data_IF_163593736895
#
_entry.id   IF_163593736895
#
_cell.length_a   1.000
_cell.length_b   1.000
_cell.length_c   1.000
_cell.angle_alpha   90.00
_cell.angle_beta   90.00
_cell.angle_gamma   90.00
#
_symmetry.space_group_name_H-M   'P 1'
#
loop_
_entity.id
_entity.type
_entity.pdbx_description
1 polymer ?
#
# COMPACT_ATOMS: atom_id res chain seq x y z
N UNK A 1 26.73 12.43 -16.60
CA UNK A 1 27.20 10.82 -16.61
C UNK A 1 27.83 11.09 -14.89
N UNK A 2 26.73 10.19 -14.50
CA UNK A 2 27.17 9.92 -13.03
C UNK A 2 28.02 8.61 -12.86
N UNK A 3 28.82 8.96 -11.75
CA UNK A 3 30.05 7.60 -11.41
C UNK A 3 30.17 6.69 -11.81
N UNK A 4 29.09 5.78 -12.31
CA UNK A 4 29.17 4.53 -12.57
C UNK A 4 29.33 4.18 -14.26
N UNK A 5 29.55 5.14 -14.65
CA UNK A 5 30.28 5.17 -16.29
C UNK A 5 31.55 4.65 -15.59
N UNK A 6 31.82 4.08 -14.61
CA UNK A 6 33.72 3.91 -14.67
C UNK A 6 34.01 2.80 -14.02
N UNK A 7 32.62 1.87 -14.60
CA UNK A 7 33.49 0.17 -14.42
C UNK A 7 33.40 -0.40 -16.11
N UNK A 8 34.19 -0.26 -16.56
CA UNK A 8 34.31 -0.35 -18.13
C UNK A 8 34.66 -1.68 -18.46
N UNK A 9 33.82 -3.24 -18.10
CA UNK A 9 34.14 -4.19 -18.69
C UNK A 9 33.32 -5.34 -18.73
N UNK A 10 32.10 -5.58 -17.89
CA UNK A 10 31.37 -6.37 -17.89
C UNK A 10 30.03 -6.44 -18.11
N UNK A 11 29.19 -5.06 -17.66
CA UNK A 11 27.76 -4.44 -18.04
C UNK A 11 27.43 -4.80 -19.16
N UNK A 12 27.95 -4.25 -20.09
CA UNK A 12 27.66 -4.22 -21.81
C UNK A 12 27.63 -5.58 -22.15
N UNK A 13 28.43 -6.47 -21.56
CA UNK A 13 28.41 -7.30 -22.72
C UNK A 13 27.59 -8.63 -22.29
N UNK A 14 26.85 -8.89 -21.39
CA UNK A 14 26.69 -10.12 -20.56
C UNK A 14 24.78 -10.08 -20.79
N UNK A 15 23.86 -9.32 -21.11
CA UNK A 15 22.91 -9.19 -21.43
C UNK A 15 21.85 -10.05 -22.31
N UNK A 16 22.50 -10.68 -23.19
CA UNK A 16 21.94 -11.15 -24.13
C UNK A 16 21.61 -12.81 -23.88
N UNK A 17 21.71 -13.40 -22.50
CA UNK A 17 21.79 -14.98 -21.98
C UNK A 17 20.61 -14.57 -20.85
N UNK A 18 19.48 -15.52 -20.79
CA UNK A 18 18.61 -15.96 -20.05
C UNK A 18 19.28 -16.39 -18.25
N UNK A 19 20.61 -16.07 -18.67
CA UNK A 19 21.31 -16.50 -16.98
C UNK A 19 21.82 -15.00 -16.55
N UNK A 20 21.66 -13.72 -16.88
CA UNK A 20 22.11 -12.69 -16.41
C UNK A 20 21.02 -11.84 -15.85
N UNK A 21 19.66 -11.99 -16.02
CA UNK A 21 18.68 -11.37 -15.57
C UNK A 21 18.58 -12.09 -13.99
N UNK A 22 18.67 -13.14 -13.31
CA UNK A 22 19.07 -13.50 -12.02
C UNK A 22 20.18 -12.82 -11.09
N UNK A 23 21.13 -12.69 -12.20
CA UNK A 23 22.48 -12.03 -11.60
C UNK A 23 22.13 -10.77 -11.40
N UNK A 24 21.06 -9.74 -11.95
CA UNK A 24 20.78 -8.06 -12.35
C UNK A 24 20.07 -8.17 -11.03
N UNK A 25 19.15 -9.16 -10.58
CA UNK A 25 18.15 -9.27 -9.13
C UNK A 25 18.92 -9.28 -8.15
N UNK A 26 20.01 -10.33 -8.22
CA UNK A 26 20.40 -10.65 -6.79
C UNK A 26 21.40 -9.04 -6.93
N UNK A 27 21.81 -8.81 -7.67
CA UNK A 27 22.94 -7.48 -7.41
C UNK A 27 22.04 -5.83 -6.72
N UNK A 28 20.58 -6.10 -7.36
CA UNK A 28 20.05 -4.79 -7.03
C UNK A 28 19.32 -4.97 -5.47
N UNK A 29 19.08 -6.32 -5.20
CA UNK A 29 18.78 -6.98 -3.76
C UNK A 29 19.87 -6.48 -3.09
N UNK A 30 21.51 -6.88 -2.87
CA UNK A 30 22.13 -6.54 -2.62
C UNK A 30 22.21 -4.99 -2.24
N UNK A 31 22.46 -4.31 -3.41
CA UNK A 31 22.16 -3.08 -3.42
C UNK A 31 21.14 -2.43 -2.29
N UNK A 32 20.33 -2.30 -2.17
CA UNK A 32 18.74 -2.32 -1.23
C UNK A 32 19.36 -2.59 -0.06
N UNK A 33 20.22 -3.72 0.61
CA UNK A 33 20.88 -4.39 1.39
C UNK A 33 21.37 -3.30 2.04
N UNK A 34 22.75 -3.16 1.57
CA UNK A 34 23.75 -2.23 1.85
C UNK A 34 23.16 -0.83 1.81
N UNK A 35 21.89 -0.07 1.23
CA UNK A 35 21.41 1.04 1.94
C UNK A 35 20.77 0.58 2.92
N UNK A 36 20.00 -0.25 2.98
CA UNK A 36 19.21 -0.33 4.43
C UNK A 36 19.90 -0.15 5.72
N UNK A 37 21.41 -0.86 5.20
CA UNK A 37 22.50 -0.81 6.76
C UNK A 37 23.43 0.35 7.13
N UNK A 38 23.08 0.96 6.28
CA UNK A 38 23.68 2.50 6.23
C UNK A 38 22.65 3.66 4.84
N UNK A 39 21.61 4.33 5.40
CA UNK A 39 20.64 5.07 4.60
C UNK A 39 21.51 6.55 3.61
N UNK A 40 23.10 6.70 4.44
CA UNK A 40 23.35 7.67 4.00
C UNK A 40 24.23 7.03 2.28
N UNK A 41 24.68 5.41 2.65
CA UNK A 41 25.18 5.19 1.25
C UNK A 41 24.51 3.65 0.75
N UNK A 42 24.55 3.47 -0.36
CA UNK A 42 25.30 4.08 -1.50
C UNK A 42 24.65 5.51 -2.07
N UNK A 43 25.33 6.68 -2.04
CA UNK A 43 25.23 7.92 -1.92
C UNK A 43 24.06 7.66 -3.37
N UNK A 44 23.95 7.36 -4.47
CA UNK A 44 22.97 7.21 -5.29
C UNK A 44 21.67 5.94 -5.53
N UNK A 45 21.48 5.71 -4.27
CA UNK A 45 20.56 4.62 -4.17
C UNK A 45 19.05 4.86 -5.05
N UNK A 46 18.39 6.12 -5.06
CA UNK A 46 17.30 6.24 -5.43
C UNK A 46 17.63 6.21 -7.32
N UNK A 47 18.28 7.19 -7.42
CA UNK A 47 18.57 7.33 -8.96
C UNK A 47 19.05 5.66 -9.59
N UNK A 48 20.02 4.89 -8.58
CA UNK A 48 20.09 3.64 -9.35
C UNK A 48 18.96 2.29 -9.30
N UNK A 49 17.89 2.59 -8.06
CA UNK A 49 16.85 1.87 -8.50
C UNK A 49 15.35 2.68 -9.47
N UNK A 50 16.12 3.54 -9.89
CA UNK A 50 15.17 4.33 -10.71
C UNK A 50 15.63 3.62 -12.18
N UNK A 51 17.38 3.71 -12.31
CA UNK A 51 17.45 3.23 -13.03
C UNK A 51 17.29 1.51 -13.55
N UNK A 52 17.33 0.92 -12.70
CA UNK A 52 17.24 -0.85 -12.40
C UNK A 52 15.94 -0.78 -12.84
N UNK A 53 14.65 -0.15 -12.53
CA UNK A 53 13.27 -0.13 -12.77
C UNK A 53 13.22 0.11 -14.55
N UNK A 54 13.46 1.39 -14.92
CA UNK A 54 14.07 1.84 -16.66
C UNK A 54 14.61 0.99 -17.23
N UNK A 55 15.54 0.00 -16.69
CA UNK A 55 16.05 -0.65 -18.07
C UNK A 55 15.53 -2.26 -17.52
N UNK A 56 14.56 -2.57 -17.15
CA UNK A 56 13.45 -3.56 -17.01
C UNK A 56 12.99 -3.03 -18.22
N UNK A 57 12.28 -1.98 -18.06
CA UNK A 57 11.01 -1.78 -19.45
C UNK A 57 11.68 -1.67 -20.71
N UNK A 58 12.70 -0.64 -20.54
CA UNK A 58 13.77 -1.28 -22.00
C UNK A 58 13.82 -2.36 -22.70
N UNK A 59 14.12 -3.27 -21.61
CA UNK A 59 14.75 -4.76 -22.01
C UNK A 59 13.44 -5.31 -22.81
N UNK A 60 12.03 -5.11 -21.99
CA UNK A 60 11.11 -5.61 -22.22
C UNK A 60 10.26 -4.99 -23.95
N UNK A 61 10.51 -3.79 -24.42
CA UNK A 61 10.50 -3.23 -25.50
C UNK A 61 11.23 -3.79 -26.57
N UNK A 62 12.78 -4.07 -26.36
CA UNK A 62 13.66 -4.46 -27.38
C UNK A 62 13.26 -5.63 -27.76
N UNK A 63 13.02 -6.75 -26.90
CA UNK A 63 12.62 -8.05 -27.05
C UNK A 63 11.33 -8.26 -27.74
N UNK A 64 10.57 -7.25 -27.55
CA UNK A 64 9.17 -7.19 -28.45
C UNK A 64 9.45 -6.90 -29.54
N UNK A 65 10.24 -5.57 -29.63
CA UNK A 65 10.75 -5.00 -30.98
C UNK A 65 11.51 -6.50 -32.31
N UNK A 66 12.38 -7.10 -31.14
CA UNK A 66 12.94 -7.78 -31.91
C UNK A 66 12.15 -9.02 -32.59
N UNK A 67 11.61 -9.59 -31.50
CA UNK A 67 10.29 -10.29 -32.01
C UNK A 67 9.78 -10.44 -33.29
N UNK A 68 9.14 -8.63 -33.16
CA UNK A 68 8.48 -8.33 -34.46
C UNK A 68 9.49 -8.48 -35.93
N UNK A 69 10.63 -7.81 -36.04
CA UNK A 69 11.91 -7.53 -36.50
C UNK A 69 12.17 -9.33 -37.78
N UNK A 70 12.48 -10.06 -36.16
CA UNK A 70 13.37 -11.07 -36.66
C UNK A 70 12.20 -12.68 -37.08
N UNK A 71 11.34 -12.60 -35.87
CA UNK A 71 10.51 -13.74 -36.30
C UNK A 71 8.97 -13.43 -37.45
N UNK A 72 8.82 -13.17 -38.01
CA UNK A 72 8.17 -13.00 -39.28
C UNK A 72 7.69 -14.65 -40.06
N UNK A 73 8.42 -15.21 -39.62
CA UNK A 73 8.71 -16.54 -40.32
C UNK A 73 8.87 -17.57 -39.19
N UNK A 74 8.17 -18.72 -39.93
CA UNK A 74 8.31 -20.26 -39.06
C UNK A 74 7.23 -20.12 -38.06
N UNK A 75 6.55 -21.48 -37.71
CA UNK A 75 5.63 -22.09 -36.97
C UNK A 75 6.21 -22.95 -35.65
N UNK A 76 5.40 -22.91 -34.99
CA UNK A 76 5.71 -24.17 -33.48
C UNK A 76 6.52 -23.55 -32.92
N UNK A 77 5.28 -22.60 -31.63
CA UNK A 77 5.73 -22.39 -30.18
C UNK A 77 5.47 -24.07 -29.35
N UNK A 78 6.80 -24.34 -29.32
CA UNK A 78 6.97 -25.15 -28.24
C UNK A 78 7.55 -24.83 -26.82
N UNK A 79 6.57 -24.00 -26.13
CA UNK A 79 7.35 -23.29 -24.96
C UNK A 79 7.01 -23.69 -23.93
N UNK A 80 8.51 -24.57 -23.46
CA UNK A 80 8.35 -25.43 -22.13
C UNK A 80 7.50 -24.92 -21.24
N UNK A 81 7.12 -25.16 -20.33
CA UNK A 81 5.84 -25.00 -19.33
C UNK A 81 6.53 -24.59 -18.12
N UNK A 82 7.66 -25.00 -17.94
CA UNK A 82 8.52 -25.08 -16.08
C UNK A 82 9.41 -23.47 -16.48
N UNK A 83 9.76 -23.04 -16.89
CA UNK A 83 10.34 -21.69 -16.55
C UNK A 83 9.74 -20.28 -16.41
N UNK A 84 9.78 -19.26 -15.76
CA UNK A 84 9.08 -18.01 -15.92
C UNK A 84 9.52 -17.19 -17.15
N UNK A 85 8.56 -16.72 -18.06
CA UNK A 85 8.85 -15.91 -18.98
C UNK A 85 10.16 -15.03 -19.06
N UNK A 86 11.11 -14.30 -19.81
CA UNK A 86 11.92 -13.55 -19.73
C UNK A 86 11.24 -12.11 -19.36
N UNK A 87 9.98 -12.09 -19.86
CA UNK A 87 9.52 -10.93 -19.68
C UNK A 87 8.56 -11.20 -17.74
N UNK A 88 8.07 -11.44 -17.73
CA UNK A 88 7.89 -11.85 -16.18
C UNK A 88 8.92 -11.70 -14.97
N UNK A 89 9.97 -12.22 -15.48
CA UNK A 89 11.35 -11.92 -14.08
C UNK A 89 11.45 -10.54 -14.60
N UNK A 90 11.84 -9.91 -15.52
CA UNK A 90 12.12 -8.49 -15.46
C UNK A 90 10.73 -7.83 -15.24
N UNK A 91 9.45 -8.15 -14.93
CA UNK A 91 8.34 -7.27 -14.17
C UNK A 91 8.86 -7.72 -12.77
N UNK A 92 9.06 -8.87 -12.37
CA UNK A 92 9.26 -9.32 -10.92
C UNK A 92 10.36 -8.33 -10.82
N UNK A 93 11.44 -7.98 -11.21
CA UNK A 93 12.66 -6.92 -10.85
C UNK A 93 12.24 -5.49 -10.57
N UNK A 94 11.56 -5.44 -11.96
CA UNK A 94 10.94 -4.04 -11.64
C UNK A 94 9.91 -3.66 -10.69
N UNK A 95 9.06 -4.84 -10.39
CA UNK A 95 8.43 -4.63 -9.30
C UNK A 95 9.00 -4.43 -7.99
N UNK A 96 10.27 -4.92 -7.63
CA UNK A 96 11.14 -5.35 -6.32
C UNK A 96 11.84 -4.00 -6.29
N UNK A 97 12.41 -3.99 -7.55
CA UNK A 97 12.79 -2.16 -7.41
C UNK A 97 11.74 -0.65 -6.93
N UNK A 98 10.54 -1.42 -7.63
CA UNK A 98 9.42 -0.36 -7.14
C UNK A 98 9.10 -0.74 -5.30
N UNK A 99 8.96 -1.44 -5.00
CA UNK A 99 8.81 -2.16 -3.58
C UNK A 99 10.01 -1.30 -2.64
N UNK A 100 11.16 -1.73 -3.03
CA UNK A 100 12.19 -1.14 -2.51
C UNK A 100 12.19 0.29 -2.08
N UNK A 101 11.95 1.29 -3.26
CA UNK A 101 11.89 2.39 -3.27
C UNK A 101 10.81 3.13 -2.10
N UNK A 102 9.62 2.46 -2.32
CA UNK A 102 8.34 2.66 -1.60
C UNK A 102 9.09 2.46 0.01
N UNK A 103 9.67 0.94 0.25
CA UNK A 103 10.01 0.74 1.66
C UNK A 103 10.99 1.99 2.23
N UNK A 104 11.87 2.67 1.58
CA UNK A 104 12.38 3.92 2.05
C UNK A 104 11.48 5.15 2.53
N UNK A 105 10.57 5.78 1.63
CA UNK A 105 9.36 5.85 1.92
C UNK A 105 8.75 5.63 3.21
N UNK A 106 8.42 4.66 3.58
CA UNK A 106 7.84 4.33 4.24
C UNK A 106 8.57 4.00 5.91
N UNK A 107 10.04 4.29 5.72
CA UNK A 107 11.04 4.30 6.89
C UNK A 107 10.86 5.89 7.29
N UNK A 108 10.65 6.71 6.39
CA UNK A 108 10.43 8.33 6.82
C UNK A 108 8.99 8.10 7.32
N UNK A 109 8.19 7.59 6.67
CA UNK A 109 6.46 7.90 7.12
C UNK A 109 6.45 7.25 8.60
N UNK A 110 7.09 6.29 9.25
CA UNK A 110 6.52 5.42 10.52
C UNK A 110 6.50 6.32 11.73
N UNK A 111 7.27 7.28 11.68
CA UNK A 111 7.22 7.82 13.25
C UNK A 111 5.67 8.62 12.79
N UNK A 112 5.26 9.22 12.09
CA UNK A 112 3.65 10.08 11.75
C UNK A 112 3.16 9.07 11.67
N UNK A 113 2.83 7.83 11.08
CA UNK A 113 1.84 6.75 10.59
C UNK A 113 1.61 5.75 12.27
N UNK A 114 2.48 6.19 12.96
CA UNK A 114 2.86 5.51 14.29
C UNK A 114 1.82 6.78 15.43
N UNK A 115 1.61 8.23 14.56
CA UNK A 115 0.90 8.95 15.43
C UNK A 115 -0.25 9.03 15.52
N UNK A 116 -0.91 8.80 14.35
CA UNK A 116 -2.58 8.02 13.64
C UNK A 116 -3.08 7.79 15.10
N UNK A 117 -4.73 8.25 15.08
CA UNK A 117 -5.28 7.33 16.26
C UNK A 117 -4.65 7.40 17.61
N UNK A 118 -4.06 8.37 17.67
CA UNK A 118 -3.11 8.40 19.40
C UNK A 118 -3.82 9.33 20.00
N UNK A 119 -3.74 9.97 21.11
CA UNK A 119 -3.99 11.25 21.93
C UNK A 119 -3.28 12.63 21.32
N UNK A 120 -2.19 12.19 20.59
CA UNK A 120 -1.87 13.61 20.33
C UNK A 120 -2.33 13.46 18.70
N UNK A 121 -2.66 12.72 17.81
CA UNK A 121 -4.14 13.01 16.76
C UNK A 121 -5.01 13.48 17.36
N UNK A 122 -5.55 13.05 18.48
CA UNK A 122 -6.89 13.89 18.64
C UNK A 122 -6.63 15.39 19.22
N UNK A 123 -5.53 15.73 19.32
CA UNK A 123 -5.01 16.86 20.73
C UNK A 123 -4.55 18.00 18.54
N UNK A 124 -5.08 17.36 17.85
CA UNK A 124 -4.64 18.44 16.41
C UNK A 124 -3.53 18.17 15.83
N UNK A 125 -2.81 17.05 15.80
CA UNK A 125 -1.36 16.44 15.02
C UNK A 125 -1.46 16.97 13.83
N UNK A 126 -0.62 16.99 13.22
CA UNK A 126 -0.29 17.68 11.76
C UNK A 126 0.08 16.51 10.84
N UNK A 127 0.45 14.95 11.40
CA UNK A 127 0.90 14.07 11.09
C UNK A 127 0.42 13.28 9.48
N UNK A 128 -0.70 13.87 9.11
CA UNK A 128 -1.13 13.62 7.43
C UNK A 128 -0.94 14.38 6.62
N UNK A 129 -0.51 15.96 7.46
CA UNK A 129 0.08 16.97 6.71
C UNK A 129 1.50 16.63 5.94
N UNK A 130 2.53 16.31 7.26
CA UNK A 130 3.97 15.25 6.97
C UNK A 130 4.08 14.34 5.93
N UNK A 131 3.09 13.38 6.49
CA UNK A 131 2.79 12.16 5.24
C UNK A 131 2.75 12.62 3.53
N UNK A 132 1.65 13.75 3.48
CA UNK A 132 1.43 14.42 1.91
C UNK A 132 2.54 15.12 1.76
N UNK A 133 3.57 15.73 2.43
CA UNK A 133 4.09 16.07 1.70
C UNK A 133 5.57 15.67 1.45
N UNK A 134 5.89 14.59 2.39
CA UNK A 134 7.01 13.76 2.33
C UNK A 134 6.87 13.00 1.33
N UNK A 135 5.93 11.97 0.84
CA UNK A 135 5.04 11.00 0.09
C UNK A 135 5.62 12.30 -1.24
N UNK A 136 4.83 13.24 -1.57
CA UNK A 136 5.01 14.24 -2.41
C UNK A 136 6.67 14.22 -3.07
N UNK A 137 7.71 14.87 -1.98
CA UNK A 137 8.81 14.72 -2.25
C UNK A 137 9.11 13.81 -2.74
N UNK A 138 9.54 12.52 -2.47
CA UNK A 138 9.81 11.42 -3.13
C UNK A 138 9.29 10.68 -4.15
N UNK A 139 7.81 11.30 -4.62
CA UNK A 139 7.32 11.10 -6.04
C UNK A 139 7.78 12.36 -6.80
N UNK A 140 8.33 13.12 -6.42
CA UNK A 140 8.83 14.38 -7.42
C UNK A 140 10.35 13.42 -7.49
N UNK A 141 11.24 13.20 -6.75
CA UNK A 141 12.17 12.16 -7.10
C UNK A 141 12.08 11.28 -7.97
N UNK A 142 11.13 10.30 -7.68
CA UNK A 142 10.62 9.08 -8.74
C UNK A 142 10.33 9.50 -9.92
N UNK A 143 9.75 11.21 -10.39
CA UNK A 143 9.21 11.20 -11.47
C UNK A 143 9.88 10.60 -12.57
N UNK A 144 11.22 10.41 -12.98
CA UNK A 144 11.77 9.10 -14.30
C UNK A 144 11.63 7.94 -14.31
N UNK A 145 10.53 7.59 -13.49
CA UNK A 145 10.25 6.20 -13.75
C UNK A 145 8.92 6.18 -15.26
N UNK A 146 9.73 5.32 -15.90
CA UNK A 146 9.03 4.92 -17.00
C UNK A 146 7.32 3.81 -16.72
N UNK A 147 6.19 4.26 -17.73
CA UNK A 147 4.75 3.67 -17.42
C UNK A 147 5.72 2.11 -18.13
N UNK A 148 4.68 1.17 -17.59
CA UNK A 148 3.46 1.19 -16.19
C UNK A 148 4.03 0.93 -15.07
N UNK A 149 5.11 1.29 -14.54
CA UNK A 149 5.74 0.91 -13.22
C UNK A 149 5.60 2.41 -12.36
N UNK A 150 5.69 3.12 -12.79
CA UNK A 150 4.97 4.95 -12.06
C UNK A 150 3.85 4.48 -11.47
N UNK A 151 3.11 4.32 -12.63
CA UNK A 151 1.27 4.27 -12.41
C UNK A 151 1.32 3.15 -11.40
N UNK A 152 1.67 1.78 -11.42
CA UNK A 152 1.67 0.63 -10.30
C UNK A 152 2.10 0.84 -8.97
N UNK A 153 3.43 2.06 -9.05
CA UNK A 153 4.02 2.41 -7.42
C UNK A 153 3.12 3.44 -6.87
N UNK A 154 2.20 4.29 -7.58
CA UNK A 154 1.13 5.57 -7.05
C UNK A 154 0.32 4.31 -6.66
N UNK A 155 -0.46 3.24 -7.30
CA UNK A 155 -1.60 3.08 -6.45
C UNK A 155 -1.10 1.96 -5.16
N UNK A 156 0.35 1.48 -5.35
CA UNK A 156 0.54 0.74 -4.09
C UNK A 156 1.09 1.70 -3.16
N UNK A 157 1.20 2.76 -3.24
CA UNK A 157 1.77 3.69 -1.89
C UNK A 157 0.58 4.16 -2.07
N UNK A 158 -1.08 4.52 -2.27
CA UNK A 158 -1.89 4.91 -2.19
C UNK A 158 -2.44 3.97 -1.11
N UNK A 159 -2.50 2.33 -1.56
CA UNK A 159 -2.95 1.80 -0.90
C UNK A 159 -2.12 1.48 0.46
N UNK A 160 -1.41 1.45 0.35
CA UNK A 160 -0.07 1.03 1.88
C UNK A 160 -0.74 2.27 2.57
N UNK A 161 -0.57 3.50 2.36
CA UNK A 161 -0.73 4.84 3.34
C UNK A 161 -2.42 4.11 4.00
N UNK A 162 -3.57 3.76 3.21
CA UNK A 162 -4.52 3.73 3.42
C UNK A 162 -4.78 3.05 4.55
N UNK A 163 -4.14 1.73 4.25
CA UNK A 163 -3.88 0.19 5.03
C UNK A 163 -3.41 0.55 6.74
N UNK A 164 -2.00 1.61 6.26
CA UNK A 164 -1.39 2.02 7.81
C UNK A 164 -2.79 2.57 8.39
N UNK A 165 -3.48 3.56 7.82
CA UNK A 165 -4.47 4.55 8.59
C UNK A 165 -5.21 3.67 9.15
N UNK A 166 -5.61 2.78 8.06
CA UNK A 166 -6.94 1.73 8.94
C UNK A 166 -6.38 0.91 9.47
N UNK A 167 -5.03 0.58 9.74
CA UNK A 167 -4.76 -0.53 10.82
C UNK A 167 -4.34 0.57 12.46
N UNK A 168 -4.03 1.65 12.34
CA UNK A 168 -3.68 2.28 13.58
C UNK A 168 -5.45 2.61 14.04
N UNK A 169 -6.57 2.61 13.33
CA UNK A 169 -7.79 2.82 13.75
C UNK A 169 -7.76 1.27 14.04
N UNK A 170 -7.61 -0.13 14.06
CA UNK A 170 -8.10 -1.13 14.35
C UNK A 170 -7.11 -1.69 16.01
N UNK A 171 -5.92 -0.99 15.84
CA UNK A 171 -5.09 -1.58 16.53
C UNK A 171 -4.63 -0.77 17.60
N UNK A 172 -4.75 0.90 17.66
CA UNK A 172 -4.41 1.31 18.89
C UNK A 172 -5.58 1.90 20.03
N UNK A 173 -5.11 2.00 21.20
CA UNK A 173 -6.19 1.65 22.38
C UNK A 173 -6.72 2.87 22.75
N UNK A 174 -6.59 3.96 21.85
CA UNK A 174 -8.24 4.91 21.94
C UNK A 174 -9.10 4.01 21.96
N UNK A 175 -10.43 5.53 22.74
CA UNK A 175 -11.21 5.01 23.01
C UNK A 175 -12.27 6.34 22.84
N UNK A 176 -13.55 6.53 22.08
CA UNK A 176 -13.85 8.25 21.80
C UNK A 176 -14.65 7.95 22.99
N UNK A 177 -14.81 9.50 24.00
CA UNK A 177 -15.96 8.82 25.46
C UNK A 177 -16.44 9.76 25.50
N UNK A 178 -17.05 10.75 24.31
CA UNK A 178 -18.20 11.10 24.17
C UNK A 178 -18.62 11.45 22.70
N UNK A 179 -20.36 11.52 22.33
CA UNK A 179 -20.61 11.90 21.06
C UNK A 179 -19.64 12.98 20.81
N UNK A 180 -19.44 14.00 21.52
CA UNK A 180 -18.19 15.32 20.42
C UNK A 180 -17.27 14.67 20.06
N UNK A 181 -16.27 14.14 21.42
CA UNK A 181 -14.75 13.71 20.86
C UNK A 181 -15.60 12.33 19.55
N UNK A 182 -16.05 11.41 19.38
CA UNK A 182 -16.65 10.86 18.24
C UNK A 182 -16.88 11.59 17.12
N UNK A 183 -17.05 12.70 16.81
CA UNK A 183 -17.95 13.43 16.38
C UNK A 183 -16.20 14.30 15.59
N UNK A 184 -15.89 14.53 16.12
CA UNK A 184 -14.90 15.52 15.59
C UNK A 184 -13.67 14.82 15.35
N UNK A 185 -13.31 13.60 16.04
CA UNK A 185 -12.66 12.43 15.58
C UNK A 185 -12.71 11.88 14.00
N UNK A 186 -14.38 11.86 13.82
CA UNK A 186 -14.78 11.00 12.77
C UNK A 186 -14.42 12.20 11.36
N UNK A 187 -14.84 13.36 11.47
CA UNK A 187 -15.10 14.59 10.61
C UNK A 187 -13.47 14.61 10.30
N UNK A 188 -12.51 14.72 11.39
CA UNK A 188 -11.18 14.97 11.53
C UNK A 188 -10.56 13.56 10.22
N UNK A 189 -11.13 12.28 10.71
CA UNK A 189 -11.00 10.72 9.25
C UNK A 189 -11.15 11.49 8.09
N UNK A 190 -12.65 12.30 7.73
CA UNK A 190 -13.15 12.48 6.72
C UNK A 190 -12.05 13.46 5.51
N UNK A 191 -11.66 14.77 6.44
CA UNK A 191 -10.79 15.43 6.09
C UNK A 191 -9.32 14.89 5.92
N UNK A 192 -8.87 14.06 6.41
CA UNK A 192 -7.54 13.16 6.19
C UNK A 192 -7.77 12.52 5.10
N UNK A 193 -8.42 11.82 4.87
CA UNK A 193 -9.26 10.76 3.80
C UNK A 193 -8.83 11.94 2.36
N UNK A 194 -9.92 13.00 2.47
CA UNK A 194 -9.83 13.69 1.38
C UNK A 194 -8.57 14.73 0.93
N UNK A 195 -7.67 14.58 2.34
CA UNK A 195 -6.33 15.12 1.72
C UNK A 195 -5.64 14.24 1.37
N UNK A 196 -5.31 12.83 1.66
CA UNK A 196 -4.82 11.65 0.60
C UNK A 196 -5.59 11.47 -0.55
N UNK A 197 -6.87 11.84 -0.48
CA UNK A 197 -7.41 11.41 -1.93
C UNK A 197 -6.82 12.33 -2.70
N UNK A 198 -6.74 13.81 -2.95
CA UNK A 198 -5.79 15.09 -3.55
C UNK A 198 -4.71 14.25 -3.60
N UNK A 199 -4.15 14.50 -2.65
CA UNK A 199 -2.48 13.89 -2.97
C UNK A 199 -2.28 12.80 -4.39
N UNK A 200 -2.85 11.66 -4.08
CA UNK A 200 -2.82 10.49 -5.16
C UNK A 200 -3.38 10.98 -6.27
N UNK A 201 -4.66 11.13 -6.32
CA UNK A 201 -4.82 11.83 -7.31
C UNK A 201 -4.16 12.90 -8.31
N UNK A 202 -3.32 13.58 -7.66
CA UNK A 202 -2.49 14.92 -8.10
C UNK A 202 -1.24 13.64 -8.76
N UNK A 203 -0.79 13.02 -7.98
CA UNK A 203 0.53 12.33 -8.24
C UNK A 203 -0.04 11.42 -9.48
N UNK A 204 -1.26 10.84 -9.40
CA UNK A 204 -1.99 10.03 -10.92
C UNK A 204 -2.29 11.29 -12.09
N UNK A 205 -1.42 12.17 -11.86
CA UNK A 205 -2.58 13.03 -12.70
C UNK A 205 -1.75 12.69 -14.31
N UNK A 206 -2.13 12.16 -15.25
CA UNK A 206 -1.33 12.31 -16.75
C UNK A 206 -1.42 10.38 -16.38
N UNK A 207 -1.29 9.79 -15.81
CA UNK A 207 -1.69 8.14 -15.69
C UNK A 207 -2.50 7.69 -16.23
N UNK A 208 -3.75 8.25 -16.17
CA UNK A 208 -5.12 7.50 -16.49
C UNK A 208 -5.97 6.48 -15.36
N UNK A 209 -5.28 6.15 -14.23
CA UNK A 209 -5.57 5.77 -13.15
C UNK A 209 -6.88 6.53 -12.37
N UNK A 210 -7.91 5.71 -12.18
CA UNK A 210 -8.77 5.85 -11.12
C UNK A 210 -8.56 5.28 -9.62
N UNK A 211 -8.25 6.47 -8.82
CA UNK A 211 -6.78 6.09 -7.51
C UNK A 211 -8.14 6.33 -6.39
N UNK A 212 -9.56 6.44 -6.87
CA UNK A 212 -10.66 7.21 -5.54
C UNK A 212 -11.04 6.15 -4.90
N UNK A 213 -10.96 4.61 -4.61
CA UNK A 213 -11.63 4.03 -4.25
C UNK A 213 -11.22 3.76 -2.69
N UNK A 214 -9.66 3.66 -2.95
CA UNK A 214 -9.43 3.34 -0.90
C UNK A 214 -9.54 4.23 0.08
N UNK A 215 -9.43 5.74 -0.53
CA UNK A 215 -10.17 6.47 1.00
C UNK A 215 -11.55 6.77 1.01
N UNK A 216 -12.73 5.91 0.06
CA UNK A 216 -13.84 6.06 0.51
C UNK A 216 -13.76 4.73 1.69
N UNK A 217 -12.83 4.11 1.92
CA UNK A 217 -13.03 3.12 3.21
C UNK A 217 -12.40 3.65 4.69
N UNK A 218 -12.09 4.83 4.72
CA UNK A 218 -11.56 5.55 6.02
C UNK A 218 -13.06 6.54 6.32
N UNK A 219 -13.37 6.91 4.83
CA UNK A 219 -15.02 7.70 5.21
C UNK A 219 -16.05 6.30 5.98
N UNK A 220 -16.56 5.43 5.67
CA UNK A 220 -17.15 4.39 5.46
C UNK A 220 -16.86 4.22 6.98
N UNK A 221 -15.47 3.94 7.79
CA UNK A 221 -15.44 3.46 8.90
C UNK A 221 -15.67 5.29 9.88
N UNK A 222 -15.33 6.20 9.59
CA UNK A 222 -15.69 7.20 9.89
C UNK A 222 -17.58 7.15 10.13
N UNK A 223 -18.42 7.24 9.29
CA UNK A 223 -19.49 7.41 9.66
C UNK A 223 -19.82 5.70 10.74
N UNK A 224 -19.47 5.21 10.98
CA UNK A 224 -20.11 3.91 11.89
C UNK A 224 -19.00 4.98 13.12
N UNK A 225 -18.35 5.72 13.63
CA UNK A 225 -17.51 6.50 14.73
C UNK A 225 -18.71 7.72 14.94
N UNK A 226 -18.88 8.49 14.45
CA UNK A 226 -20.14 9.72 13.56
C UNK A 226 -21.40 8.86 14.60
N UNK A 227 -22.23 7.75 13.99
CA UNK A 227 -23.59 7.17 14.15
C UNK A 227 -23.57 7.83 16.26
N UNK A 228 -24.31 8.77 16.31
CA UNK A 228 -24.81 8.98 17.53
C UNK A 228 -25.97 7.78 18.30
N UNK A 229 -26.90 7.58 17.56
CA UNK A 229 -27.58 6.01 18.43
C UNK A 229 -27.23 4.96 17.99
N UNK A 230 -26.32 4.44 19.01
CA UNK A 230 -25.90 3.12 19.39
C UNK A 230 -27.37 2.04 19.18
N UNK A 231 -28.29 2.03 19.16
CA UNK A 231 -29.49 1.20 18.81
C UNK A 231 -29.16 0.56 17.00
N UNK A 232 -28.55 2.10 16.36
CA UNK A 232 -28.66 1.66 14.94
C UNK A 232 -27.29 0.89 14.48
N UNK A 233 -26.18 0.86 15.34
CA UNK A 233 -25.02 0.34 15.57
C UNK A 233 -24.82 -0.95 13.99
N UNK A 234 -25.66 -1.73 14.41
CA UNK A 234 -25.51 -2.59 13.40
C UNK A 234 -25.69 -2.48 11.93
N UNK A 235 -26.71 -1.32 11.96
CA UNK A 235 -27.40 -0.94 10.39
C UNK A 235 -25.95 -0.60 9.99
N UNK A 236 -25.26 0.53 10.22
CA UNK A 236 -23.81 1.24 9.50
C UNK A 236 -22.88 0.03 9.48
N UNK A 237 -22.95 -0.93 10.90
CA UNK A 237 -21.72 -1.91 10.63
C UNK A 237 -22.02 -3.47 9.50
N UNK A 238 -23.70 -3.47 9.46
CA UNK A 238 -23.38 -4.32 8.00
C UNK A 238 -23.78 -3.74 6.33
N UNK A 239 -24.01 -2.39 6.76
CA UNK A 239 -23.72 -1.98 5.52
C UNK A 239 -21.51 -1.76 5.28
N UNK A 240 -21.58 -1.51 6.08
CA UNK A 240 -19.57 -1.63 6.01
C UNK A 240 -19.17 -3.17 5.79
N UNK A 241 -19.99 -3.85 6.25
CA UNK A 241 -19.41 -5.54 5.77
C UNK A 241 -20.24 -5.65 4.79
N UNK A 242 -20.92 -5.43 4.06
CA UNK A 242 -21.40 -5.51 2.73
C UNK A 242 -20.74 -4.69 1.59
N UNK A 243 -19.95 -3.49 1.99
CA UNK A 243 -19.56 -3.14 0.82
C UNK A 243 -17.72 -3.70 0.99
N UNK A 244 -17.53 -4.00 1.78
CA UNK A 244 -15.96 -4.80 2.42
C UNK A 244 -16.12 -5.93 2.79
N UNK A 245 -16.46 -7.20 1.85
CA UNK A 245 -16.60 -8.30 2.60
C UNK A 245 -15.57 -8.74 2.95
N UNK A 246 -14.47 -8.48 3.02
CA UNK A 246 -13.43 -9.15 3.77
C UNK A 246 -12.93 -8.48 5.06
N UNK A 247 -13.63 -8.15 5.71
CA UNK A 247 -14.00 -7.24 6.95
C UNK A 247 -14.03 -8.46 7.90
N UNK A 248 -13.37 -8.73 8.91
CA UNK A 248 -13.79 -9.94 9.94
C UNK A 248 -14.08 -9.26 10.91
N UNK A 249 -14.56 -10.12 12.18
CA UNK A 249 -15.44 -9.84 13.43
C UNK A 249 -14.12 -9.36 14.12
N UNK A 250 -12.38 -9.27 14.54
CA UNK A 250 -11.80 -9.02 14.63
C UNK A 250 -11.70 -7.31 14.34
N UNK A 251 -11.98 -7.22 13.44
CA UNK A 251 -12.03 -5.48 12.80
C UNK A 251 -13.31 -5.19 13.25
N UNK A 252 -14.24 -5.74 13.36
CA UNK A 252 -15.55 -5.04 14.12
C UNK A 252 -15.57 -5.09 15.02
N UNK A 253 -15.04 -5.95 16.27
CA UNK A 253 -14.92 -5.70 17.77
C UNK A 253 -13.71 -4.37 17.70
N UNK A 254 -12.45 -4.63 17.20
CA UNK A 254 -11.23 -3.57 17.06
C UNK A 254 -12.40 -2.13 17.00
N UNK A 255 -12.99 -1.85 15.78
CA UNK A 255 -13.80 -0.43 15.35
C UNK A 255 -14.92 -0.59 16.65
N UNK A 256 -15.42 -1.29 16.90
CA UNK A 256 -16.43 -0.68 18.68
C UNK A 256 -15.75 -0.68 19.49
N UNK A 257 -14.75 -1.11 19.52
CA UNK A 257 -13.78 -0.78 21.01
C UNK A 257 -13.50 0.65 21.46
N UNK A 258 -13.08 0.89 19.61
CA UNK A 258 -12.22 2.40 19.61
C UNK A 258 -13.07 3.65 19.88
N UNK A 259 -14.95 2.83 19.20
CA UNK A 259 -16.24 4.09 18.98
C UNK A 259 -16.15 4.07 20.78
N UNK A 260 -16.22 3.19 21.58
CA UNK A 260 -16.44 3.70 23.27
C UNK A 260 -17.65 3.42 23.79
N UNK A 261 -18.48 3.53 23.39
CA UNK A 261 -19.80 2.97 23.41
C UNK A 261 -20.93 2.09 23.57
N UNK A 262 -20.25 1.10 23.07
CA UNK A 262 -20.65 -0.24 22.58
C UNK A 262 -20.49 -1.62 23.59
N UNK A 263 -21.62 -1.51 24.75
CA UNK A 263 -21.50 -2.65 25.49
C UNK A 263 -20.86 -4.01 24.58
N UNK A 264 -20.58 -4.76 25.53
CA UNK A 264 -20.31 -6.03 25.31
C UNK A 264 -21.30 -7.37 24.75
N UNK A 265 -22.42 -7.09 24.94
CA UNK A 265 -23.78 -7.63 24.41
C UNK A 265 -23.80 -7.22 23.17
N UNK A 266 -24.29 -5.97 22.78
CA UNK A 266 -24.05 -5.14 21.65
C UNK A 266 -23.12 -5.84 20.60
N UNK A 267 -21.93 -5.36 21.14
CA UNK A 267 -20.68 -6.42 20.27
C UNK A 267 -20.80 -7.82 19.60
N UNK A 268 -21.02 -8.59 20.42
CA UNK A 268 -21.54 -9.90 20.52
C UNK A 268 -23.08 -9.94 19.52
N UNK A 269 -24.06 -9.52 19.56
CA UNK A 269 -24.90 -9.36 19.10
C UNK A 269 -24.81 -8.71 17.47
N UNK A 270 -24.01 -8.15 17.20
CA UNK A 270 -23.90 -7.39 16.03
C UNK A 270 -23.07 -8.73 15.42
N UNK A 271 -21.99 -8.84 15.89
CA UNK A 271 -21.06 -9.56 15.44
C UNK A 271 -21.73 -11.55 14.74
N UNK A 272 -22.64 -11.92 15.68
CA UNK A 272 -23.58 -13.15 15.51
C UNK A 272 -24.61 -12.61 14.44
N UNK A 273 -25.32 -11.25 14.40
CA UNK A 273 -26.42 -11.18 13.65
C UNK A 273 -25.69 -11.29 12.03
N UNK A 274 -24.18 -10.52 11.89
CA UNK A 274 -23.88 -10.70 10.56
C UNK A 274 -23.56 -11.91 10.05
N UNK A 275 -22.69 -12.96 10.68
CA UNK A 275 -22.80 -14.28 10.31
C UNK A 275 -23.93 -15.14 9.37
N UNK A 276 -25.50 -14.14 9.18
CA UNK A 276 -26.66 -14.98 9.03
C UNK A 276 -26.12 -14.26 7.87
N UNK A 277 -25.83 -13.32 7.36
CA UNK A 277 -26.04 -12.31 5.79
C UNK A 277 -25.37 -12.75 4.71
N UNK A 278 -25.60 -13.24 3.36
CA UNK A 278 -24.58 -13.61 2.51
C UNK A 278 -23.75 -12.46 2.46
N UNK A 279 -22.59 -12.27 2.22
CA UNK A 279 -21.29 -11.21 1.62
C UNK A 279 -21.54 -11.74 0.21
N UNK A 280 -22.00 -11.46 -0.73
CA UNK A 280 -21.68 -10.99 -1.98
C UNK A 280 -20.89 -10.05 -2.74
N UNK A 281 -19.49 -10.22 -2.54
CA UNK A 281 -18.45 -9.88 -3.34
C UNK A 281 -18.52 -9.34 -4.91
N UNK A 282 -18.48 -8.16 -5.39
CA UNK A 282 -18.40 -7.63 -6.90
C UNK A 282 -17.14 -8.26 -7.00
N UNK A 283 -17.22 -8.39 -9.03
CA UNK A 283 -15.91 -9.44 -9.23
C UNK A 283 -14.79 -8.43 -9.10
N UNK A 284 -15.02 -6.89 -9.25
CA UNK A 284 -14.08 -5.85 -9.54
C UNK A 284 -13.58 -5.39 -7.45
N UNK A 285 -14.09 -6.31 -6.58
CA UNK A 285 -13.42 -5.60 -5.13
C UNK A 285 -11.94 -6.16 -5.11
N UNK A 286 -11.09 -5.39 -4.53
CA UNK A 286 -10.19 -5.08 -4.16
C UNK A 286 -9.96 -5.27 -2.53
N UNK A 287 -9.66 -6.47 -1.73
CA UNK A 287 -9.37 -6.67 -0.25
C UNK A 287 -8.65 -5.49 0.17
N UNK A 288 -8.86 -4.80 1.04
CA UNK A 288 -8.14 -4.39 1.92
C UNK A 288 -7.79 -4.09 3.39
N UNK A 289 -9.24 -4.67 4.39
CA UNK A 289 -8.82 -5.42 5.74
C UNK A 289 -8.11 -6.90 5.60
N UNK A 290 -8.05 -7.68 4.49
CA UNK A 290 -7.43 -8.66 4.26
C UNK A 290 -5.57 -8.14 4.91
N UNK A 291 -5.16 -7.13 4.85
CA UNK A 291 -3.48 -6.64 4.64
C UNK A 291 -4.12 -5.79 6.41
N UNK A 292 -5.09 -5.81 6.81
CA UNK A 292 -4.80 -5.37 8.37
C UNK A 292 -4.83 -6.42 9.80
N UNK A 293 -3.94 -6.40 10.41
CA UNK A 293 -4.12 -7.35 11.40
C UNK A 293 -4.84 -7.10 12.63
N UNK A 294 -5.57 -7.56 13.36
CA UNK A 294 -6.05 -7.05 14.57
C UNK A 294 -5.06 -7.92 15.58
N UNK A 295 -4.78 -7.36 16.74
CA UNK A 295 -3.64 -7.97 17.41
C UNK A 295 -5.42 -9.11 18.48
N UNK A 296 -4.72 -10.13 18.78
CA UNK A 296 -6.19 -10.91 19.61
C UNK A 296 -5.70 -10.18 21.17
N UNK A 297 -6.63 -9.50 21.69
CA UNK A 297 -6.82 -9.51 22.85
C UNK A 297 -6.39 -11.17 23.87
N UNK A 298 -5.01 -11.70 23.64
CA UNK A 298 -5.13 -12.49 24.44
C UNK A 298 -4.84 -12.43 25.81
N UNK A 299 -6.11 -12.24 26.62
CA UNK A 299 -6.48 -12.18 27.69
C UNK A 299 -4.94 -12.64 29.01
N UNK A 300 -4.38 -13.42 28.62
CA UNK A 300 -3.51 -13.91 29.57
C UNK A 300 -2.32 -13.01 30.12
N UNK A 301 -2.35 -11.79 29.64
CA UNK A 301 -1.30 -10.51 29.75
C UNK A 301 -2.01 -9.66 31.12
N UNK A 302 -2.90 -9.69 31.41
CA UNK A 302 -3.47 -9.03 32.28
C UNK A 302 -3.40 -9.84 33.49
N UNK A 303 -2.97 -11.24 34.01
CA UNK A 303 -2.56 -11.61 35.36
C UNK A 303 -1.05 -11.95 35.45
N UNK A 304 -0.27 -10.25 35.68
CA UNK A 304 1.14 -10.53 36.62
C UNK A 304 1.13 -8.81 37.12
#
# INVERSE_FOLDING_TARGET
MSAWCRRPSGFFCALTRAVCVPRYREEAQVYKEEHLRNRQHPHCYVQYMIAVINNCQTFKESVVSLKRKYLKSEGEASVSLSQPSMDGLLDAIAKEGCGSLLEEVFLDLEQHLSELMTKKWLLGSNAVDIICVTVEDYFNDFAKIKKPYKKRMIAEAHRRVVVEYLRAVMQKRISFRSADERKEGAERMVREAEQLRFLFRKLASGSGEDVDGYCDTIIAVAEVIKLTDPSLLYLEVSTLVSKYPDIRDEHIGALLAMRGDASRDMKQTIIETLEQGPAQASTDYVPIFKDIVVPSLNVAKLLK
#
